data_IF_839817804970
#
_entry.id   IF_839817804970
#
_cell.length_a   1.000
_cell.length_b   1.000
_cell.length_c   1.000
_cell.angle_alpha   90.00
_cell.angle_beta   90.00
_cell.angle_gamma   90.00
#
_symmetry.space_group_name_H-M   'P 1'
#
loop_
_entity.id
_entity.type
_entity.pdbx_description
1 polymer ?
#
# COMPACT_ATOMS: atom_id res chain seq x y z
N UNK A 1 0.67 7.37 -6.05
CA UNK A 1 1.91 7.54 -6.31
C UNK A 1 2.29 8.39 -7.69
N UNK A 2 2.44 9.79 -7.87
CA UNK A 2 2.11 10.54 -8.93
C UNK A 2 2.94 10.65 -10.29
N UNK A 3 3.09 10.92 -10.96
CA UNK A 3 4.51 10.65 -12.36
C UNK A 3 5.37 11.43 -11.63
N UNK A 4 5.55 12.06 -10.52
CA UNK A 4 6.92 12.94 -9.79
C UNK A 4 7.48 11.85 -9.04
N UNK A 5 7.08 10.69 -8.30
CA UNK A 5 7.58 9.90 -7.28
C UNK A 5 6.58 10.36 -5.79
N UNK A 6 6.56 11.30 -5.99
CA UNK A 6 5.33 11.81 -4.37
C UNK A 6 4.53 10.71 -4.15
N UNK A 7 4.21 10.52 -2.45
CA UNK A 7 3.38 9.81 -2.41
C UNK A 7 2.19 10.63 -1.99
N UNK A 8 1.25 10.31 -2.76
CA UNK A 8 -0.41 10.50 -3.01
C UNK A 8 -0.95 10.42 -1.84
N UNK A 9 -1.45 11.16 -0.62
CA UNK A 9 -2.22 10.96 0.43
C UNK A 9 -3.66 11.23 -0.75
N UNK A 10 -4.39 10.64 -0.44
CA UNK A 10 -5.59 10.87 -1.23
C UNK A 10 -6.82 10.91 -0.17
N UNK A 11 -7.92 11.51 0.06
CA UNK A 11 -9.06 11.61 0.69
C UNK A 11 -9.62 10.35 0.68
N UNK A 12 -9.88 9.62 1.97
CA UNK A 12 -10.92 8.57 1.88
C UNK A 12 -12.01 9.16 1.38
N UNK A 13 -12.74 7.91 1.04
CA UNK A 13 -14.75 8.15 0.32
C UNK A 13 -15.07 8.38 1.42
N UNK A 14 -16.22 9.32 1.16
CA UNK A 14 -17.75 9.63 1.69
C UNK A 14 -18.11 8.33 2.64
N UNK A 15 -18.45 7.41 1.78
CA UNK A 15 -19.18 6.05 2.38
C UNK A 15 -18.17 5.20 3.33
N UNK A 16 -16.67 5.28 3.05
CA UNK A 16 -15.44 4.76 3.74
C UNK A 16 -15.60 5.49 5.29
N UNK A 17 -15.36 6.51 5.11
CA UNK A 17 -15.33 7.40 5.99
C UNK A 17 -16.66 7.03 7.36
N UNK A 18 -18.07 7.22 6.76
CA UNK A 18 -19.04 7.07 7.52
C UNK A 18 -19.17 5.67 8.06
N UNK A 19 -18.34 4.22 7.09
CA UNK A 19 -19.02 3.00 7.54
C UNK A 19 -17.31 2.88 8.46
N UNK A 20 -16.58 3.09 8.54
CA UNK A 20 -15.49 3.02 9.98
C UNK A 20 -15.77 4.21 11.33
N UNK A 21 -16.61 5.19 11.21
CA UNK A 21 -17.57 6.47 11.88
C UNK A 21 -18.18 5.34 12.51
N UNK A 22 -19.33 4.85 12.07
CA UNK A 22 -20.51 4.39 12.43
C UNK A 22 -20.14 3.03 13.72
N UNK A 23 -18.75 2.27 13.27
CA UNK A 23 -18.56 1.53 14.22
C UNK A 23 -18.76 1.69 15.65
N UNK A 24 -18.43 3.11 15.92
CA UNK A 24 -18.50 3.55 17.52
C UNK A 24 -19.36 4.00 17.78
N UNK A 25 -19.98 3.20 19.12
CA UNK A 25 -21.30 3.93 19.69
C UNK A 25 -22.43 2.35 19.06
N UNK A 26 -22.39 1.18 18.74
CA UNK A 26 -23.31 0.37 18.17
C UNK A 26 -24.22 -0.56 19.20
N UNK A 27 -25.36 -0.22 19.09
CA UNK A 27 -26.38 -0.58 19.53
C UNK A 27 -26.13 -2.51 20.29
N UNK A 28 -26.17 -2.29 21.61
CA UNK A 28 -25.72 -3.51 22.48
C UNK A 28 -23.97 -3.02 22.98
N UNK A 29 -23.69 -2.60 23.03
CA UNK A 29 -21.79 -1.81 23.57
C UNK A 29 -22.43 -1.08 24.74
N UNK A 30 -21.22 -1.41 25.40
CA UNK A 30 -21.39 -0.23 26.80
C UNK A 30 -21.58 0.82 26.60
N UNK A 31 -21.43 1.19 25.78
CA UNK A 31 -21.25 2.48 25.04
C UNK A 31 -22.38 3.62 24.17
N UNK A 32 -23.37 4.11 25.15
CA UNK A 32 -24.40 4.47 24.46
C UNK A 32 -24.20 5.73 23.21
N UNK A 33 -22.89 6.83 23.68
CA UNK A 33 -22.59 7.54 22.51
C UNK A 33 -21.13 7.19 22.18
N UNK A 34 -21.16 7.11 20.87
CA UNK A 34 -19.90 7.19 19.58
C UNK A 34 -19.09 8.61 19.76
N UNK A 35 -18.09 8.56 19.29
CA UNK A 35 -16.91 9.63 19.30
C UNK A 35 -16.62 9.66 17.82
N UNK A 36 -16.07 10.14 17.45
CA UNK A 36 -14.70 9.80 16.12
C UNK A 36 -14.19 11.85 15.85
N UNK A 37 -12.78 11.01 16.00
CA UNK A 37 -11.86 12.21 15.57
C UNK A 37 -10.60 12.06 14.78
N UNK A 38 -9.86 12.74 14.46
CA UNK A 38 -8.72 12.74 13.75
C UNK A 38 -7.54 12.43 14.36
N UNK A 39 -6.19 11.63 14.04
CA UNK A 39 -5.00 12.06 14.94
C UNK A 39 -4.12 13.05 14.45
N UNK A 40 -4.25 14.15 13.48
CA UNK A 40 -3.28 15.71 13.55
C UNK A 40 -5.06 16.56 13.55
N UNK A 41 -5.01 17.43 14.33
CA UNK A 41 -5.85 18.78 14.23
C UNK A 41 -5.89 19.09 12.98
N UNK A 42 -5.16 19.12 12.06
CA UNK A 42 -5.73 20.11 10.37
C UNK A 42 -6.02 19.19 10.09
N UNK A 43 -6.09 17.17 10.13
CA UNK A 43 -7.34 16.88 9.23
C UNK A 43 -8.65 16.74 9.83
N UNK A 44 -9.46 17.48 11.36
CA UNK A 44 -10.55 17.14 11.57
C UNK A 44 -11.19 17.99 10.61
N UNK A 45 -10.98 19.29 10.28
CA UNK A 45 -12.22 19.92 9.42
C UNK A 45 -12.44 19.14 7.98
N UNK A 46 -11.18 18.56 7.66
CA UNK A 46 -11.64 17.68 6.35
C UNK A 46 -12.55 16.64 6.90
N UNK A 47 -12.32 15.70 7.98
CA UNK A 47 -13.06 14.95 8.25
C UNK A 47 -14.69 15.36 9.20
N UNK A 48 -14.81 16.31 9.06
CA UNK A 48 -16.05 16.99 9.71
C UNK A 48 -16.52 17.14 8.14
N UNK A 49 -15.81 17.77 7.28
CA UNK A 49 -16.77 17.92 5.83
C UNK A 49 -17.30 16.96 5.32
N UNK A 50 -16.43 15.90 5.06
CA UNK A 50 -16.44 14.37 4.92
C UNK A 50 -17.80 14.06 5.50
N UNK A 51 -17.90 13.56 6.69
CA UNK A 51 -18.66 13.31 7.49
C UNK A 51 -20.55 13.61 7.09
N UNK A 52 -20.37 14.74 6.91
CA UNK A 52 -21.76 16.14 6.63
C UNK A 52 -22.40 15.68 5.33
N UNK A 53 -21.70 15.05 4.54
CA UNK A 53 -21.87 14.78 3.28
C UNK A 53 -23.07 13.49 2.96
N UNK A 54 -23.83 13.45 2.33
CA UNK A 54 -24.45 12.22 1.68
C UNK A 54 -23.46 11.36 0.79
N UNK A 55 -23.18 10.06 0.92
CA UNK A 55 -23.14 9.03 -0.15
C UNK A 55 -24.06 9.48 -1.51
N UNK A 56 -23.30 9.65 -2.73
CA UNK A 56 -24.13 9.84 -3.98
C UNK A 56 -24.77 8.03 -4.14
N UNK A 57 -25.93 7.95 -5.04
CA UNK A 57 -26.59 6.60 -5.21
C UNK A 57 -25.51 5.92 -6.32
N UNK A 58 -25.71 4.66 -6.32
CA UNK A 58 -24.79 4.17 -6.88
C UNK A 58 -26.22 4.38 -8.57
N UNK A 59 -25.12 4.49 -9.61
CA UNK A 59 -25.77 4.48 -10.87
C UNK A 59 -25.70 3.29 -11.87
N UNK A 60 -24.63 2.40 -11.49
CA UNK A 60 -24.60 1.00 -12.22
C UNK A 60 -24.43 -0.15 -11.59
N UNK A 61 -24.48 -1.45 -11.80
CA UNK A 61 -24.43 -2.22 -11.33
C UNK A 61 -23.06 -3.05 -12.43
N UNK A 62 -22.07 -4.13 -11.85
CA UNK A 62 -21.09 -4.72 -12.39
C UNK A 62 -21.66 -6.31 -12.99
N UNK A 63 -20.65 -6.38 -14.33
CA UNK A 63 -21.54 -7.66 -14.93
C UNK A 63 -19.84 -8.37 -15.23
N UNK A 64 -19.92 -9.56 -15.13
CA UNK A 64 -18.47 -10.59 -15.54
C UNK A 64 -19.30 -11.30 -16.49
N UNK A 65 -18.21 -11.99 -17.42
CA UNK A 65 -18.53 -12.91 -18.57
C UNK A 65 -18.33 -14.45 -17.78
N UNK A 66 -19.39 -14.96 -18.04
CA UNK A 66 -19.63 -16.58 -17.57
C UNK A 66 -18.90 -17.25 -18.55
N UNK A 67 -18.51 -18.35 -17.48
CA UNK A 67 -17.85 -19.59 -18.56
C UNK A 67 -17.99 -20.09 -19.71
N UNK A 68 -19.49 -20.20 -19.97
CA UNK A 68 -20.05 -20.34 -21.31
C UNK A 68 -20.14 -19.66 -22.18
N UNK A 69 -20.07 -18.60 -21.44
CA UNK A 69 -20.10 -17.51 -22.85
C UNK A 69 -19.09 -17.48 -23.31
N UNK A 70 -17.74 -17.72 -22.12
CA UNK A 70 -15.95 -17.78 -22.98
C UNK A 70 -15.71 -19.28 -23.44
N UNK A 71 -16.22 -20.04 -22.74
CA UNK A 71 -16.05 -21.47 -23.73
C UNK A 71 -16.64 -20.94 -25.31
N UNK A 72 -17.34 -20.74 -25.67
CA UNK A 72 -18.40 -20.32 -26.71
C UNK A 72 -17.23 -19.60 -27.52
N UNK A 73 -16.34 -18.35 -27.07
CA UNK A 73 -15.69 -17.56 -27.56
C UNK A 73 -14.50 -18.68 -28.21
N UNK A 74 -13.85 -19.20 -27.38
CA UNK A 74 -12.82 -20.38 -27.61
C UNK A 74 -13.14 -21.37 -28.87
N UNK A 75 -14.56 -21.83 -28.74
CA UNK A 75 -14.67 -22.13 -29.90
C UNK A 75 -14.44 -21.38 -31.01
N UNK A 76 -15.07 -20.25 -31.25
CA UNK A 76 -14.21 -19.45 -32.53
C UNK A 76 -13.12 -18.83 -32.84
N UNK A 77 -12.43 -18.82 -31.49
CA UNK A 77 -11.28 -19.03 -31.50
C UNK A 77 -9.85 -20.06 -30.55
N UNK A 78 -9.50 -20.86 -31.35
CA UNK A 78 -9.20 -21.89 -30.29
C UNK A 78 -7.89 -21.65 -29.90
N UNK A 79 -6.94 -20.62 -31.12
CA UNK A 79 -5.65 -20.70 -30.99
C UNK A 79 -5.21 -19.44 -29.78
N UNK A 80 -6.89 -18.73 -29.42
CA UNK A 80 -6.44 -17.52 -28.38
C UNK A 80 -6.07 -18.14 -27.17
N UNK A 81 -5.31 -17.47 -26.26
CA UNK A 81 -4.91 -17.35 -24.31
C UNK A 81 -6.35 -16.81 -23.90
N UNK A 82 -6.19 -17.56 -22.84
CA UNK A 82 -7.65 -17.25 -22.24
C UNK A 82 -7.59 -15.66 -21.63
N UNK A 83 -6.78 -15.16 -21.71
CA UNK A 83 -6.36 -13.64 -21.17
C UNK A 83 -7.05 -12.91 -22.46
N UNK A 84 -6.45 -12.98 -23.50
CA UNK A 84 -6.82 -12.46 -24.52
C UNK A 84 -8.02 -12.94 -25.01
N UNK A 85 -8.95 -14.03 -24.85
CA UNK A 85 -10.38 -14.15 -25.14
C UNK A 85 -10.90 -13.37 -24.06
N UNK A 86 -10.39 -13.08 -22.85
CA UNK A 86 -11.29 -12.38 -22.29
C UNK A 86 -11.41 -10.83 -22.54
N UNK A 87 -10.10 -9.93 -22.77
CA UNK A 87 -10.16 -8.50 -23.65
C UNK A 87 -10.88 -8.40 -24.84
N UNK A 88 -11.17 -9.76 -25.30
CA UNK A 88 -11.87 -9.57 -27.09
C UNK A 88 -13.46 -9.69 -26.44
N UNK A 89 -14.00 -10.51 -25.47
CA UNK A 89 -15.27 -10.68 -24.78
C UNK A 89 -15.23 -9.07 -24.29
N UNK A 90 -14.32 -8.82 -23.74
CA UNK A 90 -14.81 -7.21 -22.88
C UNK A 90 -14.72 -6.18 -23.80
N UNK A 91 -14.22 -5.98 -24.88
CA UNK A 91 -14.15 -5.15 -25.98
C UNK A 91 -15.64 -5.36 -26.90
N UNK A 92 -15.86 -6.49 -27.43
CA UNK A 92 -16.95 -6.63 -28.08
C UNK A 92 -18.61 -7.00 -27.51
N UNK A 93 -18.32 -6.95 -26.02
CA UNK A 93 -19.40 -7.08 -25.27
C UNK A 93 -20.31 -5.32 -25.61
N UNK A 94 -21.64 -5.49 -25.62
CA UNK A 94 -22.52 -4.56 -25.14
C UNK A 94 -23.61 -5.06 -23.97
N UNK A 95 -23.53 -3.41 -23.22
CA UNK A 95 -24.36 -3.44 -21.97
C UNK A 95 -25.33 -2.28 -21.79
N UNK A 96 -25.69 -2.35 -21.18
CA UNK A 96 -26.94 -1.11 -21.27
C UNK A 96 -25.48 0.37 -20.41
N UNK A 97 -24.77 0.87 -20.89
CA UNK A 97 -24.04 1.65 -20.43
C UNK A 97 -24.90 2.70 -19.20
N UNK A 98 -26.29 2.70 -19.11
CA UNK A 98 -26.94 3.60 -18.45
C UNK A 98 -26.86 2.68 -16.87
N UNK A 99 -27.11 1.50 -16.85
CA UNK A 99 -27.07 0.40 -15.70
C UNK A 99 -26.09 -0.15 -15.32
N UNK A 100 -25.41 -0.83 -16.32
CA UNK A 100 -24.36 -1.84 -16.24
C UNK A 100 -23.17 -1.26 -16.64
N UNK A 101 -21.67 -2.12 -16.10
CA UNK A 101 -20.34 -1.73 -16.35
C UNK A 101 -19.72 -3.31 -16.40
N UNK A 102 -18.83 -3.75 -16.82
CA UNK A 102 -17.91 -4.57 -16.49
C UNK A 102 -17.21 -4.59 -15.65
N UNK A 103 -16.97 -5.76 -15.01
CA UNK A 103 -16.14 -5.78 -13.88
C UNK A 103 -14.79 -5.77 -14.23
N UNK A 104 -13.82 -5.49 -13.05
CA UNK A 104 -12.35 -5.60 -13.44
C UNK A 104 -12.33 -7.22 -13.55
N UNK A 105 -11.22 -7.24 -14.62
CA UNK A 105 -10.66 -8.68 -14.69
C UNK A 105 -9.34 -8.73 -14.57
N UNK A 106 -8.61 -7.77 -14.31
CA UNK A 106 -7.13 -8.08 -14.34
C UNK A 106 -6.43 -8.96 -13.03
N UNK A 107 -7.34 -9.29 -12.29
CA UNK A 107 -7.41 -10.71 -11.38
C UNK A 107 -7.38 -11.54 -12.16
N UNK A 108 -8.16 -11.97 -12.81
CA UNK A 108 -8.39 -12.98 -13.62
C UNK A 108 -7.19 -13.33 -14.98
N UNK A 109 -7.17 -12.07 -15.43
CA UNK A 109 -6.52 -12.56 -16.14
C UNK A 109 -4.63 -12.38 -16.03
N UNK A 110 -4.23 -11.84 -15.05
CA UNK A 110 -2.80 -12.14 -14.38
C UNK A 110 -2.99 -13.68 -13.87
N UNK A 111 -3.62 -14.30 -13.36
CA UNK A 111 -4.27 -16.06 -13.03
C UNK A 111 -3.99 -16.56 -14.36
N UNK A 112 -4.55 -16.45 -15.24
CA UNK A 112 -4.91 -16.72 -17.21
C UNK A 112 -3.49 -17.11 -17.36
N UNK A 113 -2.79 -15.75 -17.69
CA UNK A 113 -1.52 -15.79 -18.05
C UNK A 113 -0.56 -16.82 -17.20
N UNK A 114 -0.72 -16.39 -15.80
CA UNK A 114 0.38 -17.08 -14.86
C UNK A 114 0.37 -18.90 -15.03
N UNK A 115 -0.63 -19.80 -15.67
CA UNK A 115 -1.03 -20.82 -16.61
C UNK A 115 -0.94 -21.03 -17.57
N UNK A 116 -0.92 -20.54 -18.20
CA UNK A 116 -0.93 -20.52 -19.67
C UNK A 116 -0.18 -21.69 -20.32
N UNK A 117 0.66 -21.66 -19.70
CA UNK A 117 2.28 -23.04 -20.54
C UNK A 117 1.41 -24.29 -19.97
N UNK A 118 0.20 -24.16 -18.88
CA UNK A 118 0.02 -25.26 -18.10
C UNK A 118 -1.14 -26.14 -18.73
N UNK A 119 -1.09 -27.45 -19.18
CA UNK A 119 -2.00 -27.98 -20.38
C UNK A 119 -3.37 -28.19 -19.28
N UNK A 120 -4.31 -27.19 -19.08
CA UNK A 120 -5.66 -27.41 -18.36
C UNK A 120 -6.81 -27.09 -19.80
N UNK A 121 -7.73 -28.34 -19.61
CA UNK A 121 -9.17 -27.95 -20.14
C UNK A 121 -9.54 -26.58 -19.90
N UNK A 122 -10.13 -26.04 -20.65
CA UNK A 122 -10.76 -24.59 -20.81
C UNK A 122 -11.93 -24.51 -19.47
N UNK A 123 -12.42 -25.58 -19.09
CA UNK A 123 -13.35 -25.23 -18.24
C UNK A 123 -12.51 -25.07 -16.94
N UNK A 124 -12.04 -26.14 -16.77
CA UNK A 124 -11.07 -26.31 -15.58
C UNK A 124 -10.27 -25.24 -15.14
N UNK A 125 -9.05 -23.97 -16.42
CA UNK A 125 -8.56 -23.35 -16.63
C UNK A 125 -9.15 -21.75 -16.14
N UNK A 126 -10.55 -21.72 -16.60
CA UNK A 126 -11.48 -21.07 -15.76
C UNK A 126 -11.80 -20.65 -14.64
N UNK A 127 -12.20 -22.01 -13.84
CA UNK A 127 -12.23 -22.19 -12.85
C UNK A 127 -11.00 -21.70 -11.79
N UNK A 128 -9.61 -22.21 -12.06
CA UNK A 128 -8.92 -21.90 -11.22
C UNK A 128 -8.28 -20.25 -11.82
N UNK A 129 -8.80 -19.39 -12.87
CA UNK A 129 -8.63 -18.24 -12.84
C UNK A 129 -9.86 -17.48 -11.71
N UNK A 130 -10.46 -18.10 -11.52
CA UNK A 130 -11.67 -17.37 -10.66
C UNK A 130 -11.07 -17.55 -9.28
N UNK A 131 -10.56 -18.19 -8.80
CA UNK A 131 -9.23 -18.24 -7.23
C UNK A 131 -9.01 -17.22 -6.85
N UNK A 132 -9.79 -17.22 -5.64
CA UNK A 132 -9.22 -15.64 -4.91
C UNK A 132 -8.03 -15.97 -4.10
N UNK A 133 -7.25 -14.94 -4.69
CA UNK A 133 -5.58 -15.22 -4.58
C UNK A 133 -4.82 -13.89 -4.46
N UNK A 134 -4.28 -13.52 -3.92
CA UNK A 134 -3.68 -11.84 -3.32
C UNK A 134 -2.34 -12.17 -4.54
N UNK A 135 -2.27 -11.59 -5.33
CA UNK A 135 -1.42 -11.76 -6.64
C UNK A 135 0.31 -10.85 -6.04
N UNK A 136 -0.39 -10.03 -4.72
CA UNK A 136 1.25 -9.37 -4.20
C UNK A 136 2.19 -10.37 -3.46
N UNK A 137 1.38 -11.79 -2.93
CA UNK A 137 2.58 -12.33 -2.09
C UNK A 137 2.75 -13.72 -3.16
N UNK A 138 4.29 -13.61 -3.37
CA UNK A 138 5.11 -14.45 -4.53
C UNK A 138 5.01 -15.90 -3.97
N UNK A 139 4.67 -16.14 -2.75
CA UNK A 139 4.50 -17.72 -2.24
C UNK A 139 3.20 -17.67 -2.52
N UNK A 140 2.17 -17.48 -2.61
CA UNK A 140 0.88 -17.77 -2.65
C UNK A 140 0.52 -18.04 -4.43
N UNK A 141 1.04 -17.03 -5.43
CA UNK A 141 1.70 -17.55 -6.68
C UNK A 141 2.39 -18.69 -7.63
N UNK A 142 2.96 -18.94 -6.43
CA UNK A 142 3.60 -19.89 -6.69
C UNK A 142 3.50 -21.68 -6.15
N UNK A 143 2.89 -21.18 -5.21
CA UNK A 143 1.99 -23.25 -4.65
C UNK A 143 0.52 -22.94 -5.32
N UNK A 144 -0.40 -21.56 -6.23
CA UNK A 144 -1.06 -21.74 -6.90
C UNK A 144 -0.52 -22.58 -8.52
N UNK A 145 0.69 -22.52 -9.00
CA UNK A 145 1.13 -22.53 -9.96
C UNK A 145 1.82 -24.14 -9.49
N UNK A 146 1.94 -24.48 -8.85
CA UNK A 146 2.21 -25.85 -8.22
C UNK A 146 0.74 -26.58 -8.30
N UNK A 147 0.21 -26.79 -7.27
CA UNK A 147 -1.30 -26.80 -7.50
C UNK A 147 -1.52 -26.95 -9.16
N UNK A 148 -1.87 -25.78 -9.89
CA UNK A 148 -2.14 -25.98 -11.51
C UNK A 148 -1.50 -27.45 -11.68
N UNK A 149 -0.08 -27.47 -12.10
CA UNK A 149 0.44 -28.18 -12.78
C UNK A 149 0.02 -30.16 -12.07
N UNK A 150 0.17 -29.65 -11.04
CA UNK A 150 -0.44 -31.47 -10.33
C UNK A 150 -1.82 -31.57 -10.81
N UNK A 151 -2.47 -30.85 -10.42
CA UNK A 151 -3.96 -31.09 -11.50
C UNK A 151 -4.00 -31.44 -12.93
N UNK A 152 -2.69 -30.79 -13.77
CA UNK A 152 -2.99 -31.13 -15.03
C UNK A 152 -2.30 -32.44 -15.56
N UNK A 153 -1.70 -33.01 -14.39
CA UNK A 153 -1.14 -34.10 -14.47
C UNK A 153 -2.26 -35.59 -14.02
N UNK A 154 -3.45 -34.88 -13.40
CA UNK A 154 -4.53 -35.59 -12.94
C UNK A 154 -3.58 -36.72 -11.72
N UNK A 155 -2.86 -36.01 -10.98
CA UNK A 155 -2.57 -36.31 -9.39
C UNK A 155 -2.78 -35.97 -8.27
N UNK A 156 -3.97 -36.47 -7.39
CA UNK A 156 -4.49 -35.97 -6.18
C UNK A 156 -3.05 -34.98 -5.31
N UNK A 157 -4.14 -34.07 -5.08
CA UNK A 157 -3.52 -33.03 -4.24
C UNK A 157 -3.82 -33.13 -2.53
N UNK A 158 -3.25 -34.33 -2.25
CA UNK A 158 -3.25 -35.16 -0.51
C UNK A 158 -2.68 -33.79 0.43
N UNK A 159 -3.28 -34.04 1.73
CA UNK A 159 -2.71 -33.03 2.68
C UNK A 159 -1.09 -33.01 2.67
N UNK A 160 -0.40 -34.30 2.56
CA UNK A 160 1.51 -34.25 1.91
C UNK A 160 1.67 -33.05 1.34
N UNK A 161 1.00 -32.48 0.29
CA UNK A 161 1.08 -31.44 -0.22
C UNK A 161 1.59 -30.77 0.63
N UNK A 162 0.79 -30.59 1.66
CA UNK A 162 0.57 -29.15 2.57
C UNK A 162 1.98 -29.28 3.36
N UNK A 163 2.45 -30.65 3.55
CA UNK A 163 3.23 -31.17 4.69
C UNK A 163 4.83 -30.70 3.74
N UNK A 164 4.63 -30.94 2.99
CA UNK A 164 5.90 -31.11 2.41
C UNK A 164 6.16 -29.70 1.50
N UNK A 165 5.12 -29.07 1.28
CA UNK A 165 5.32 -27.33 0.28
C UNK A 165 5.11 -26.05 1.51
N UNK A 166 4.53 -26.84 2.41
CA UNK A 166 4.03 -25.09 3.41
C UNK A 166 4.56 -25.56 4.73
N UNK A 167 4.92 -26.16 4.88
CA UNK A 167 6.46 -26.60 6.15
C UNK A 167 5.68 -27.18 7.52
N UNK A 168 4.69 -27.98 7.19
CA UNK A 168 3.56 -28.73 8.55
C UNK A 168 4.49 -29.56 9.76
N UNK A 169 4.71 -29.52 10.72
CA UNK A 169 4.09 -28.96 11.20
C UNK A 169 4.49 -27.13 11.64
N UNK A 170 3.38 -26.44 11.94
CA UNK A 170 3.89 -25.08 11.95
C UNK A 170 4.83 -24.71 13.48
N UNK A 171 5.57 -23.39 13.19
CA UNK A 171 6.42 -23.23 14.57
C UNK A 171 5.74 -21.51 14.85
N UNK A 172 6.20 -21.25 15.89
CA UNK A 172 5.32 -19.88 16.33
C UNK A 172 6.45 -19.07 15.76
N UNK A 173 5.58 -17.98 15.52
CA UNK A 173 6.44 -16.78 14.21
C UNK A 173 7.66 -16.02 15.47
N UNK A 174 8.69 -16.21 15.02
CA UNK A 174 9.97 -15.10 16.16
C UNK A 174 9.68 -13.71 15.49
N UNK A 175 9.77 -13.89 14.16
CA UNK A 175 9.75 -11.84 13.63
C UNK A 175 8.17 -11.67 12.43
N UNK A 176 8.22 -10.55 12.25
CA UNK A 176 7.13 -10.26 11.45
C UNK A 176 7.13 -11.03 9.85
N UNK A 177 8.27 -11.15 9.97
CA UNK A 177 8.41 -11.98 8.00
C UNK A 177 7.85 -13.42 8.23
N UNK A 178 8.07 -13.73 8.95
CA UNK A 178 7.37 -15.05 9.91
C UNK A 178 6.18 -15.08 9.68
N UNK A 179 5.65 -14.29 10.35
CA UNK A 179 3.69 -13.91 10.60
C UNK A 179 3.44 -13.92 9.23
N UNK A 180 4.21 -12.49 8.61
CA UNK A 180 3.55 -13.21 7.36
C UNK A 180 3.73 -14.05 5.79
N UNK A 181 4.83 -14.63 6.38
CA UNK A 181 4.57 -16.20 5.65
C UNK A 181 3.63 -17.18 6.39
N UNK A 182 3.46 -17.19 7.64
CA UNK A 182 2.26 -18.07 7.93
C UNK A 182 1.07 -17.55 7.83
N UNK A 183 0.46 -16.27 7.44
CA UNK A 183 -0.62 -15.96 6.35
C UNK A 183 -0.61 -16.27 5.30
N UNK A 184 0.63 -16.38 5.19
CA UNK A 184 0.78 -16.87 3.16
C UNK A 184 0.33 -18.37 2.99
N UNK A 185 0.68 -19.06 4.26
CA UNK A 185 0.25 -20.24 4.16
C UNK A 185 -0.65 -20.51 4.40
N UNK A 186 -1.57 -19.71 5.21
CA UNK A 186 -3.42 -20.08 5.20
C UNK A 186 -3.74 -19.64 4.24
N UNK A 187 -3.53 -18.64 3.35
CA UNK A 187 -4.26 -17.89 2.05
C UNK A 187 -4.17 -19.23 1.19
N UNK A 188 -3.02 -19.76 1.09
CA UNK A 188 -2.50 -21.22 0.52
C UNK A 188 -3.50 -22.06 1.19
N UNK A 189 -3.63 -22.67 1.68
CA UNK A 189 -4.91 -23.65 2.54
C UNK A 189 -6.40 -23.22 1.95
N UNK A 190 -6.50 -21.90 2.13
CA UNK A 190 -8.17 -21.47 1.80
C UNK A 190 -7.78 -21.30 0.38
N UNK A 191 -6.82 -21.54 -0.26
CA UNK A 191 -6.81 -21.62 -2.10
C UNK A 191 -7.29 -23.31 -2.31
N UNK A 192 -6.96 -24.28 -1.50
CA UNK A 192 -6.63 -25.81 -1.48
C UNK A 192 -8.17 -26.11 -1.05
N UNK A 193 -9.00 -25.27 -0.13
CA UNK A 193 -10.32 -25.42 0.28
C UNK A 193 -11.21 -24.82 -0.53
N UNK A 194 -11.38 -23.79 -1.25
CA UNK A 194 -12.00 -23.52 -2.50
C UNK A 194 -11.85 -24.24 -3.37
N UNK A 195 -10.34 -24.62 -3.95
CA UNK A 195 -10.67 -25.60 -5.33
C UNK A 195 -11.60 -27.00 -4.98
N UNK A 196 -11.30 -27.90 -3.49
CA UNK A 196 -11.74 -29.02 -3.24
C UNK A 196 -13.00 -28.92 -3.24
N UNK A 197 -14.02 -27.59 -3.31
CA UNK A 197 -15.40 -27.39 -3.61
C UNK A 197 -15.70 -27.74 -5.02
N UNK A 198 -15.10 -27.28 -5.92
CA UNK A 198 -15.17 -27.53 -7.41
C UNK A 198 -14.43 -28.79 -8.24
N UNK A 199 -13.30 -29.09 -7.61
CA UNK A 199 -12.78 -31.12 -7.91
C UNK A 199 -12.23 -31.49 -7.10
N UNK A 200 -13.21 -32.27 -6.17
CA UNK A 200 -13.41 -33.33 -5.22
C UNK A 200 -12.26 -34.25 -5.55
N UNK A 201 -12.39 -35.52 -6.60
CA UNK A 201 -11.57 -35.81 -7.29
C UNK A 201 -10.61 -36.18 -6.99
N UNK A 202 -10.03 -34.39 -6.74
CA UNK A 202 -7.93 -34.14 -6.88
C UNK A 202 -7.81 -33.78 -5.91
N UNK A 203 -9.27 -33.17 -4.74
CA UNK A 203 -8.54 -32.84 -3.31
C UNK A 203 -9.32 -33.50 -2.35
N UNK A 204 -8.98 -34.50 -2.12
CA UNK A 204 -9.61 -34.82 -1.46
C UNK A 204 -9.76 -35.33 0.06
N UNK A 205 -8.51 -33.99 0.49
CA UNK A 205 -8.21 -33.98 2.13
C UNK A 205 -8.67 -32.83 2.38
N UNK A 206 -9.70 -32.44 2.28
CA UNK A 206 -10.21 -31.23 2.83
C UNK A 206 -10.56 -30.75 4.14
N UNK A 207 -10.99 -32.00 4.57
CA UNK A 207 -11.02 -31.81 6.30
C UNK A 207 -9.99 -31.82 6.78
N UNK A 208 -9.00 -32.42 6.64
CA UNK A 208 -7.43 -32.54 7.03
C UNK A 208 -6.67 -31.36 7.17
N UNK A 209 -7.01 -30.60 5.67
CA UNK A 209 -6.43 -29.48 5.51
C UNK A 209 -7.30 -28.38 6.42
N UNK A 210 -8.52 -28.46 6.39
CA UNK A 210 -9.14 -27.35 7.49
C UNK A 210 -8.76 -27.51 9.11
N UNK A 211 -8.71 -29.02 9.40
CA UNK A 211 -8.13 -29.00 10.85
C UNK A 211 -6.86 -28.15 10.78
N UNK A 212 -5.72 -28.55 9.98
CA UNK A 212 -4.00 -27.86 9.77
C UNK A 212 -4.18 -26.19 9.61
N UNK A 213 -5.87 -25.72 8.97
CA UNK A 213 -5.53 -24.38 8.74
C UNK A 213 -5.94 -23.78 10.29
N UNK A 214 -7.18 -24.51 10.95
CA UNK A 214 -7.71 -24.39 12.46
C UNK A 214 -6.28 -24.16 13.51
N UNK A 215 -4.90 -25.19 13.24
CA UNK A 215 -3.98 -25.21 13.86
C UNK A 215 -3.29 -24.20 13.56
N UNK A 216 -2.89 -23.62 11.88
CA UNK A 216 -2.42 -22.58 11.80
C UNK A 216 -2.83 -20.90 12.52
N UNK A 217 -4.25 -21.19 12.33
CA UNK A 217 -5.09 -19.72 12.72
C UNK A 217 -4.60 -19.71 14.02
N UNK A 218 -4.69 -20.62 15.18
CA UNK A 218 -4.45 -20.55 16.32
C UNK A 218 -3.07 -19.94 16.46
N UNK A 219 -1.60 -20.71 15.96
CA UNK A 219 -0.77 -20.11 15.69
C UNK A 219 -0.62 -18.35 15.20
N UNK A 220 -1.11 -18.20 14.44
CA UNK A 220 -1.24 -16.78 13.74
C UNK A 220 -2.02 -15.73 15.04
N UNK A 221 -3.12 -16.09 15.81
CA UNK A 221 -3.22 -15.74 16.78
C UNK A 221 -2.14 -14.80 17.84
N UNK A 222 -1.67 -15.90 18.16
CA UNK A 222 -0.43 -16.55 19.19
C UNK A 222 0.25 -15.08 18.71
N UNK A 223 0.92 -15.27 17.89
CA UNK A 223 2.09 -14.48 16.86
C UNK A 223 1.53 -12.68 16.81
N UNK A 224 0.26 -12.34 16.67
CA UNK A 224 0.07 -11.24 16.58
C UNK A 224 -0.87 -10.56 18.24
N UNK A 225 -0.71 -11.59 18.91
CA UNK A 225 -1.08 -11.18 20.66
C UNK A 225 0.42 -11.13 21.15
N UNK A 226 1.64 -11.34 20.23
CA UNK A 226 2.78 -10.91 20.88
C UNK A 226 3.25 -9.46 19.45
N UNK A 227 2.43 -8.93 19.12
CA UNK A 227 3.12 -8.54 17.36
C UNK A 227 4.22 -7.46 17.95
N UNK A 228 4.10 -6.54 19.45
CA UNK A 228 4.86 -6.07 19.59
C UNK A 228 6.33 -6.30 20.21
N UNK A 229 6.42 -7.74 20.13
CA UNK A 229 7.56 -8.51 20.86
C UNK A 229 8.22 -8.71 19.22
N UNK A 230 7.76 -9.12 18.15
CA UNK A 230 7.60 -9.55 17.18
C UNK A 230 8.59 -8.15 16.18
N UNK A 231 7.82 -7.55 16.23
CA UNK A 231 8.30 -5.83 16.13
C UNK A 231 9.56 -5.84 16.16
N UNK A 232 9.83 -5.84 17.78
CA UNK A 232 11.06 -5.46 18.62
C UNK A 232 12.59 -6.25 18.23
N UNK A 233 12.24 -7.31 17.79
CA UNK A 233 13.16 -8.90 17.57
C UNK A 233 13.50 -8.46 15.55
N UNK A 234 12.44 -8.01 15.14
CA UNK A 234 12.97 -7.80 13.90
C UNK A 234 13.50 -6.29 13.56
N UNK A 235 13.04 -5.40 14.26
CA UNK A 235 14.29 -4.10 14.44
C UNK A 235 15.94 -4.65 14.94
N UNK A 236 15.87 -5.31 15.98
CA UNK A 236 17.28 -6.01 17.01
C UNK A 236 17.78 -6.94 15.60
N UNK A 237 17.14 -8.38 14.93
CA UNK A 237 17.10 -8.66 13.68
C UNK A 237 18.08 -7.89 12.84
N UNK A 238 17.70 -7.08 12.55
CA UNK A 238 18.25 -6.14 11.47
C UNK A 238 19.28 -4.82 11.88
N UNK A 239 19.48 -4.88 13.16
CA UNK A 239 20.58 -4.02 13.64
C UNK A 239 22.22 -4.94 13.72
N UNK A 240 21.78 -5.92 14.08
CA UNK A 240 22.75 -7.30 14.75
C UNK A 240 23.42 -7.76 13.20
N UNK A 241 22.70 -7.48 12.11
CA UNK A 241 23.07 -7.83 10.25
C UNK A 241 23.90 -7.06 9.99
N UNK A 242 23.98 -5.95 10.41
CA UNK A 242 24.81 -4.72 9.93
C UNK A 242 26.01 -4.60 10.52
N UNK A 243 26.33 -5.79 11.80
CA UNK A 243 27.47 -6.40 12.11
C UNK A 243 28.91 -6.64 11.59
N UNK A 244 28.47 -7.42 10.51
CA UNK A 244 29.87 -7.95 10.11
C UNK A 244 29.26 -8.47 8.47
N UNK A 245 30.34 -8.02 6.94
CA UNK A 245 30.46 -8.14 5.67
C UNK A 245 29.22 -7.20 4.97
N UNK A 246 30.01 -6.41 4.20
CA UNK A 246 29.26 -5.48 3.54
C UNK A 246 29.39 -6.34 2.32
N UNK A 247 27.79 -6.99 1.58
CA UNK A 247 27.32 -6.62 0.57
C UNK A 247 26.24 -5.88 0.10
N UNK A 248 25.61 -5.36 -1.12
CA UNK A 248 24.36 -4.80 -1.10
C UNK A 248 23.40 -5.50 -1.38
N UNK A 249 21.84 -5.71 -0.71
CA UNK A 249 21.01 -5.86 -1.12
C UNK A 249 20.14 -4.97 -0.12
N UNK A 250 19.72 -3.20 -0.59
CA UNK A 250 18.91 -2.45 -0.17
C UNK A 250 17.83 -2.72 -1.05
N UNK A 251 16.52 -3.29 -0.60
CA UNK A 251 15.01 -2.66 -0.74
C UNK A 251 14.47 -1.23 -0.64
N UNK A 252 14.30 -0.71 -2.17
CA UNK A 252 14.31 0.67 -2.15
C UNK A 252 13.09 1.59 -0.94
N UNK A 253 13.62 2.36 -0.02
CA UNK A 253 13.18 3.19 0.39
C UNK A 253 13.99 4.24 1.35
N UNK A 254 14.90 5.11 0.79
CA UNK A 254 15.10 6.55 1.07
C UNK A 254 16.48 6.73 0.32
N UNK A 255 16.20 8.43 0.33
CA UNK A 255 16.91 8.71 -0.37
C UNK A 255 18.36 8.76 -0.53
N UNK A 256 19.02 7.95 -1.53
CA UNK A 256 20.37 7.89 -1.67
C UNK A 256 21.29 9.26 -2.16
N UNK A 257 21.80 9.69 -0.63
CA UNK A 257 23.29 10.87 -0.76
C UNK A 257 24.19 9.59 -1.72
N UNK A 258 24.60 10.89 -3.47
CA UNK A 258 25.96 10.18 -3.78
C UNK A 258 26.67 10.24 -3.24
N UNK A 259 27.21 8.81 -2.45
CA UNK A 259 28.80 8.81 -2.08
C UNK A 259 29.72 9.01 -3.42
N UNK A 260 30.43 10.24 -3.10
CA UNK A 260 31.73 9.99 -4.37
C UNK A 260 32.60 10.05 -4.03
N UNK A 261 33.59 9.51 -4.71
CA UNK A 261 34.86 9.09 -4.32
C UNK A 261 36.19 10.15 -3.38
N UNK A 262 36.40 9.51 -1.98
CA UNK A 262 37.18 10.74 -1.57
C UNK A 262 38.47 11.36 -2.24
N UNK A 263 38.68 12.77 -3.05
CA UNK A 263 39.31 13.35 -3.01
C UNK A 263 38.75 14.34 -4.39
N UNK A 264 38.32 15.52 -3.95
CA UNK A 264 38.36 16.99 -4.23
C UNK A 264 38.07 18.61 -3.78
N UNK A 265 38.81 18.91 -2.99
CA UNK A 265 38.72 20.31 -2.71
C UNK A 265 38.36 21.02 -3.38
N UNK A 266 36.53 21.95 -3.14
CA UNK A 266 36.16 22.31 -4.10
C UNK A 266 34.69 23.29 -3.30
N UNK A 267 34.52 24.42 -4.11
CA UNK A 267 33.22 25.18 -3.42
C UNK A 267 31.99 24.66 -3.86
N UNK A 268 30.90 24.63 -2.41
CA UNK A 268 29.94 23.98 -1.92
C UNK A 268 28.71 23.95 -3.05
N UNK A 269 28.86 24.82 -3.97
CA UNK A 269 27.58 25.36 -5.07
C UNK A 269 27.98 24.13 -5.93
N UNK A 270 29.30 24.03 -6.56
CA UNK A 270 29.70 23.16 -7.54
C UNK A 270 29.20 22.00 -7.18
N UNK A 271 29.30 21.54 -5.98
CA UNK A 271 28.94 20.41 -5.12
C UNK A 271 27.41 19.57 -5.35
N UNK A 272 26.32 20.70 -4.95
CA UNK A 272 24.84 20.40 -4.76
C UNK A 272 24.61 20.41 -6.25
N UNK A 273 25.20 21.40 -7.23
CA UNK A 273 24.57 20.97 -9.08
C UNK A 273 25.02 19.28 -9.41
N UNK A 274 26.00 19.23 -9.03
CA UNK A 274 26.55 17.87 -9.38
C UNK A 274 26.08 16.87 -8.37
N UNK A 275 25.37 16.81 -7.60
CA UNK A 275 24.16 15.84 -7.13
C UNK A 275 22.99 15.57 -7.66
N UNK A 276 22.15 16.81 -8.41
CA UNK A 276 21.19 17.47 -8.99
C UNK A 276 20.54 18.01 -8.44
N UNK A 277 20.55 18.20 -6.94
CA UNK A 277 19.86 18.91 -5.83
C UNK A 277 19.43 20.30 -6.14
N UNK A 278 20.20 20.78 -7.26
CA UNK A 278 19.97 22.35 -7.72
C UNK A 278 20.61 22.45 -8.97
N UNK A 279 19.58 23.16 -9.70
CA UNK A 279 19.29 23.40 -11.58
C UNK A 279 20.02 24.82 -11.09
N UNK A 280 20.89 25.20 -12.70
CA UNK A 280 21.77 26.26 -12.66
C UNK A 280 20.92 27.74 -12.76
N UNK A 281 19.77 27.69 -13.15
CA UNK A 281 18.08 28.11 -12.90
C UNK A 281 18.40 28.67 -11.51
N UNK A 282 17.84 27.36 -10.22
CA UNK A 282 17.62 27.89 -9.27
C UNK A 282 18.82 28.35 -8.50
N UNK A 283 19.83 28.78 -8.54
CA UNK A 283 21.30 29.03 -8.33
C UNK A 283 21.31 30.34 -8.61
N UNK A 284 20.57 30.67 -9.95
CA UNK A 284 21.04 32.28 -10.69
C UNK A 284 19.87 33.12 -9.48
N UNK A 285 18.83 32.34 -9.52
CA UNK A 285 17.59 32.90 -8.33
C UNK A 285 17.61 33.24 -7.10
N UNK A 286 18.03 32.10 -6.74
CA UNK A 286 18.77 32.04 -5.19
C UNK A 286 19.92 33.72 -5.02
N UNK A 287 20.56 33.53 -5.84
CA UNK A 287 21.33 34.34 -5.99
C UNK A 287 21.03 35.90 -5.94
N UNK A 288 19.93 36.02 -7.04
CA UNK A 288 19.04 37.11 -7.21
C UNK A 288 18.60 37.49 -5.90
N UNK A 289 17.98 36.10 -4.88
CA UNK A 289 17.32 36.66 -3.72
C UNK A 289 18.30 36.88 -2.70
N UNK A 290 19.49 36.50 -2.76
CA UNK A 290 20.52 37.07 -2.18
C UNK A 290 20.89 38.28 -1.96
N UNK A 291 21.11 38.74 -3.13
CA UNK A 291 21.69 40.39 -3.24
C UNK A 291 20.43 41.34 -2.85
N UNK A 292 18.99 40.77 -3.45
CA UNK A 292 17.83 41.42 -2.59
C UNK A 292 18.12 41.83 -1.35
N UNK A 293 18.50 40.24 -0.33
CA UNK A 293 17.93 40.27 0.79
C UNK A 293 19.12 41.45 1.61
N UNK A 294 20.73 41.28 0.86
CA UNK A 294 21.92 41.90 1.14
C UNK A 294 21.36 43.49 0.90
N UNK A 295 20.99 44.34 0.19
CA UNK A 295 20.45 45.20 -0.48
C UNK A 295 19.46 45.53 0.52
N UNK A 296 18.75 44.88 1.19
CA UNK A 296 17.53 45.09 1.71
C UNK A 296 18.23 45.43 3.36
N UNK A 297 19.15 44.74 3.79
CA UNK A 297 19.75 44.86 5.15
C UNK A 297 20.88 45.99 5.13
N UNK A 298 21.19 46.38 3.91
CA UNK A 298 22.26 47.75 3.76
C UNK A 298 21.56 48.85 3.74
N UNK A 299 20.62 48.77 3.07
CA UNK A 299 19.27 49.84 3.96
C UNK A 299 18.92 50.01 4.32
N UNK A 300 18.40 49.10 5.73
CA UNK A 300 17.95 48.95 6.99
C UNK A 300 19.32 49.41 8.16
N UNK A 301 20.55 49.11 7.44
CA UNK A 301 21.25 49.38 8.87
C UNK A 301 22.15 50.96 7.90
N UNK A 302 21.86 51.54 6.93
CA UNK A 302 21.57 53.61 6.63
C UNK A 302 20.74 54.02 6.91
N UNK A 303 19.25 53.77 7.35
CA UNK A 303 18.38 54.52 8.20
C UNK A 303 18.59 54.54 9.56
N UNK A 304 19.17 53.31 9.68
CA UNK A 304 19.52 53.46 11.19
C UNK A 304 20.73 53.89 12.10
N UNK A 305 21.72 54.05 11.60
CA UNK A 305 22.99 55.76 11.30
C UNK A 305 22.49 56.47 11.17
N UNK A 306 21.51 57.13 10.51
CA UNK A 306 20.88 58.66 10.37
C UNK A 306 20.34 58.97 11.50
N UNK A 307 20.14 58.08 12.69
CA UNK A 307 19.22 59.13 13.43
C UNK A 307 19.69 58.81 15.12
N UNK A 308 21.09 59.26 14.88
CA UNK A 308 21.33 59.17 16.26
C UNK A 308 22.83 60.48 16.30
N UNK A 309 22.20 62.17 16.19
CA UNK A 309 23.01 62.63 16.67
C UNK A 309 22.02 64.10 16.69
N UNK A 310 21.04 64.36 17.48
CA UNK A 310 20.89 66.04 18.42
C UNK A 310 20.57 65.88 19.83
N UNK A 311 21.70 65.73 20.50
CA UNK A 311 21.21 66.32 21.53
C UNK A 311 22.24 68.12 21.59
N UNK A 312 21.46 68.31 22.03
CA UNK A 312 21.93 70.01 22.12
C UNK A 312 20.87 71.15 22.44
N UNK A 313 20.23 71.01 23.87
CA UNK A 313 20.05 71.95 24.72
C UNK A 313 18.42 72.96 24.65
N UNK A 314 18.15 72.44 26.00
CA UNK A 314 17.63 74.04 26.66
C UNK A 314 16.39 73.40 27.66
N UNK A 315 16.36 73.80 28.95
CA UNK A 315 15.29 74.66 29.91
C UNK A 315 14.45 74.13 30.06
N UNK A 316 12.96 73.81 30.99
CA UNK A 316 12.34 74.12 31.52
C UNK A 316 11.05 73.34 31.92
N UNK A 317 11.37 73.23 33.39
CA UNK A 317 10.58 73.23 34.09
C UNK A 317 8.49 72.98 34.64
N UNK A 318 8.40 72.15 35.45
CA UNK A 318 7.60 72.11 36.11
C UNK A 318 6.50 70.71 35.87
N UNK A 319 6.52 70.13 37.23
CA UNK A 319 5.21 69.77 38.20
C UNK A 319 4.04 68.59 37.30
N UNK A 320 4.53 67.65 38.30
CA UNK A 320 3.50 66.48 38.94
C UNK A 320 2.11 66.65 38.20
N UNK A 321 1.46 64.98 38.47
CA UNK A 321 0.67 64.76 39.13
C UNK A 321 0.28 63.24 38.70
N UNK A 322 0.31 62.29 40.02
CA UNK A 322 -0.79 61.21 39.83
C UNK A 322 -2.13 61.19 39.19
N UNK A 323 -2.94 60.30 38.67
CA UNK A 323 -3.88 59.38 39.37
C UNK A 323 -4.11 58.28 38.35
N UNK A 324 -4.09 57.30 39.47
CA UNK A 324 -4.53 55.99 39.22
C UNK A 324 -6.06 56.41 39.17
N UNK A 325 -7.25 55.70 38.50
CA UNK A 325 -8.31 55.00 38.61
C UNK A 325 -8.73 54.57 37.44
N UNK A 326 -9.54 53.41 36.91
CA UNK A 326 -10.13 52.28 37.89
C UNK A 326 -10.00 51.07 37.40
#
# INVERSE_FOLDING_TARGET
>A
MNEKGEREIDTISISSALQIAGRAGRFRTQWEHGYVTTFKADDLQTLRKILSQKPEPLKQAGLHPTADQIELYAYHLPKSTLSNLMDIFVNLCTVDDSLYFMCNIEDFKFLAEMIEHVPLALRARYVFCCAPINKKMPFVCSMFLKIARQYSRNEPITFDFITRNCGWPFALPKTIIDLMHLESVFDVMDLYLWLSYRFMDLFPDAAAVRVAQKELDDIIQQGVFQITRLLKNSEASQSAADGDMTYNIRRSTQMREPRLPSSSRGRLTERLIAQGLLTPGMLSELRKEWDAQQQSLAQSTIDSAFDTDDEGNNSGVKKMRRKRRK
#
